data_IF_726000199347
#
_entry.id   IF_726000199347
#
_cell.length_a   1.000
_cell.length_b   1.000
_cell.length_c   1.000
_cell.angle_alpha   90.00
_cell.angle_beta   90.00
_cell.angle_gamma   90.00
#
_symmetry.space_group_name_H-M   'P 1'
#
loop_
_entity.id
_entity.type
_entity.pdbx_description
1 polymer ?
#
# COMPACT_ATOMS: atom_id res chain seq x y z
N UNK A 1 17.67 13.91 13.42
CA UNK A 1 17.45 12.42 12.51
C UNK A 1 16.08 12.78 12.92
N UNK A 2 14.93 12.81 11.87
CA UNK A 2 13.77 12.01 12.25
C UNK A 2 13.88 10.70 12.29
N UNK A 3 13.17 10.47 13.64
CA UNK A 3 13.21 9.28 13.94
C UNK A 3 12.35 7.79 12.63
N UNK A 4 12.88 7.18 12.01
CA UNK A 4 12.43 6.45 10.78
C UNK A 4 11.11 5.14 12.01
N UNK A 5 10.21 5.41 11.44
CA UNK A 5 9.25 4.19 12.38
C UNK A 5 9.16 3.27 11.52
N UNK A 6 9.59 2.26 11.60
CA UNK A 6 9.26 0.77 11.32
C UNK A 6 7.61 0.62 11.13
N UNK A 7 6.81 0.01 10.37
CA UNK A 7 5.87 -0.47 10.27
C UNK A 7 5.94 -1.74 10.41
N UNK A 8 5.12 -2.35 11.24
CA UNK A 8 5.12 -3.78 12.01
C UNK A 8 3.69 -3.84 11.93
N UNK A 9 2.52 -3.32 11.63
CA UNK A 9 1.48 -3.58 11.25
C UNK A 9 0.53 -2.67 10.13
N UNK A 10 -0.09 -3.72 9.58
CA UNK A 10 -1.08 -3.23 8.17
C UNK A 10 -1.98 -1.73 8.74
N UNK A 11 -2.89 -1.85 9.85
CA UNK A 11 -3.04 -0.85 10.10
C UNK A 11 -2.52 0.57 10.63
N UNK A 12 -0.99 0.91 10.41
CA UNK A 12 0.09 1.78 11.02
C UNK A 12 0.16 2.36 8.92
N UNK A 13 -0.21 1.64 8.07
CA UNK A 13 -0.36 2.08 6.69
C UNK A 13 -1.12 3.36 6.62
N UNK A 14 -1.23 4.06 6.24
CA UNK A 14 -2.12 5.06 6.35
C UNK A 14 -2.42 5.89 4.64
N UNK A 15 -3.15 5.86 4.08
CA UNK A 15 -3.93 6.61 3.06
C UNK A 15 -3.23 7.65 2.48
N UNK A 16 -2.46 7.87 1.30
CA UNK A 16 -1.53 9.35 0.80
C UNK A 16 -0.24 9.06 1.78
N UNK A 17 -0.08 8.41 2.58
CA UNK A 17 0.96 8.72 3.00
C UNK A 17 2.18 7.92 2.38
N UNK A 18 3.39 8.21 2.82
CA UNK A 18 4.71 8.34 1.94
C UNK A 18 5.17 7.14 3.15
N UNK A 19 6.04 6.23 2.01
CA UNK A 19 6.82 5.16 2.86
C UNK A 19 8.11 4.54 1.88
N UNK A 20 8.79 4.34 3.07
CA UNK A 20 10.04 3.31 1.96
C UNK A 20 9.72 1.74 2.57
N UNK A 21 10.27 1.33 1.51
CA UNK A 21 10.28 -0.06 0.96
C UNK A 21 11.57 -1.02 0.71
N UNK A 22 11.99 -1.72 1.56
CA UNK A 22 13.05 -2.38 1.42
C UNK A 22 13.26 -3.89 1.54
N UNK A 23 14.13 -4.27 0.77
CA UNK A 23 14.04 -5.97 0.36
C UNK A 23 15.14 -5.92 -0.25
N UNK A 24 16.17 -6.58 0.45
CA UNK A 24 17.48 -7.52 0.24
C UNK A 24 18.35 -6.53 -0.07
N UNK A 25 18.56 -5.77 0.38
CA UNK A 25 19.56 -4.38 0.33
C UNK A 25 18.54 -3.49 -0.83
N UNK A 26 17.78 -3.53 -1.96
CA UNK A 26 16.81 -2.64 -2.67
C UNK A 26 16.10 -1.65 -1.70
N UNK A 27 16.09 -0.54 -2.23
CA UNK A 27 14.91 0.19 -1.65
C UNK A 27 14.21 0.68 -2.61
N UNK A 28 13.20 1.41 -2.27
CA UNK A 28 11.62 2.42 -3.09
C UNK A 28 11.31 3.29 -2.08
N UNK A 29 11.52 4.43 -2.53
CA UNK A 29 10.06 5.18 -1.96
C UNK A 29 8.63 5.09 -2.96
N UNK A 30 7.51 5.27 -1.86
CA UNK A 30 6.45 4.71 -2.45
C UNK A 30 5.39 5.15 -1.77
N UNK A 31 4.28 6.07 -2.33
CA UNK A 31 2.56 5.78 -1.46
C UNK A 31 1.96 4.88 -1.67
N UNK A 32 1.28 4.97 0.05
CA UNK A 32 0.48 3.87 0.02
C UNK A 32 -0.88 4.65 -0.41
N UNK A 33 -1.46 3.43 -1.09
CA UNK A 33 -2.90 3.78 -1.58
C UNK A 33 -3.69 2.97 -1.65
N UNK A 34 -5.09 2.77 -0.79
CA UNK A 34 -6.28 2.04 -0.77
C UNK A 34 -7.98 1.95 -1.09
N UNK A 35 -8.11 1.59 -2.11
CA UNK A 35 -9.60 1.84 -2.30
C UNK A 35 -10.37 1.07 -1.54
N UNK A 36 -11.35 1.20 -0.56
CA UNK A 36 -12.07 0.12 0.27
C UNK A 36 -13.29 0.41 -0.82
N UNK A 37 -13.88 -1.33 -0.44
CA UNK A 37 -15.11 -1.48 -1.52
C UNK A 37 -15.93 -0.42 -1.28
N UNK A 38 -16.80 0.10 -2.08
CA UNK A 38 -17.98 0.49 -1.87
C UNK A 38 -19.08 -0.36 -1.94
N UNK A 39 -20.17 -0.56 -1.12
CA UNK A 39 -21.19 -1.51 -1.04
C UNK A 39 -22.14 -0.36 -1.90
N UNK A 40 -22.06 -0.90 -3.02
CA UNK A 40 -23.26 -0.61 -4.18
C UNK A 40 -24.75 -0.35 -3.10
N UNK A 41 -25.24 0.48 -3.48
CA UNK A 41 -26.68 0.87 -3.20
C UNK A 41 -27.80 -0.58 -4.10
N UNK A 42 -28.83 -1.13 -3.53
CA UNK A 42 -29.38 -1.94 -4.82
C UNK A 42 -30.05 -1.26 -5.68
N UNK A 43 -29.50 -1.94 -7.09
CA UNK A 43 -29.69 -1.04 -8.14
C UNK A 43 -28.91 -0.21 -8.77
N UNK A 44 -27.36 -0.05 -8.27
CA UNK A 44 -26.34 0.58 -8.68
C UNK A 44 -25.03 0.01 -9.23
N UNK A 45 -25.14 -0.41 -10.64
CA UNK A 45 -23.75 -0.74 -10.95
C UNK A 45 -22.41 0.19 -10.93
N UNK A 46 -21.20 0.35 -10.00
CA UNK A 46 -20.38 0.74 -10.59
C UNK A 46 -19.25 0.01 -10.44
N UNK A 47 -17.96 0.38 -11.56
CA UNK A 47 -16.68 -0.19 -11.66
C UNK A 47 -16.00 -0.11 -10.76
N UNK A 48 -16.41 0.76 -9.55
CA UNK A 48 -15.15 0.69 -8.19
C UNK A 48 -15.58 -0.45 -7.20
N UNK A 49 -16.07 -1.50 -7.47
CA UNK A 49 -16.28 -2.53 -6.61
C UNK A 49 -15.42 -3.52 -6.14
N UNK A 50 -14.35 -3.14 -6.83
CA UNK A 50 -13.16 -4.14 -6.28
C UNK A 50 -12.05 -3.27 -5.74
N UNK A 51 -11.92 -3.84 -3.93
CA UNK A 51 -10.96 -2.88 -3.27
C UNK A 51 -9.50 -3.44 -3.98
N UNK A 52 -8.87 -2.83 -3.81
CA UNK A 52 -7.55 -2.76 -3.96
C UNK A 52 -6.31 -1.73 -3.03
N UNK A 53 -5.31 -2.60 -2.42
CA UNK A 53 -4.62 -1.73 -2.05
C UNK A 53 -2.89 -1.64 -2.70
N UNK A 54 -2.13 -0.57 -2.59
CA UNK A 54 -0.82 -0.93 -3.51
C UNK A 54 -0.07 0.70 -3.00
N UNK A 55 1.47 0.04 -3.19
CA UNK A 55 2.64 0.94 -3.14
C UNK A 55 2.48 2.06 -4.66
N UNK A 56 2.98 2.58 -5.01
CA UNK A 56 2.85 3.41 -5.93
C UNK A 56 3.98 4.37 -5.69
N UNK A 57 5.16 4.34 -7.00
CA UNK A 57 6.31 4.87 -6.92
C UNK A 57 6.13 6.80 -6.52
N UNK A 58 7.13 6.98 -5.78
CA UNK A 58 7.39 8.75 -5.34
C UNK A 58 8.03 9.57 -5.87
N UNK A 59 8.07 9.92 -6.95
CA UNK A 59 8.93 10.76 -7.79
C UNK A 59 8.42 11.33 -8.84
N UNK A 60 7.31 11.86 -8.63
CA UNK A 60 6.46 12.55 -9.71
C UNK A 60 5.46 11.72 -10.86
N UNK A 61 5.76 10.72 -10.95
CA UNK A 61 5.35 9.82 -12.11
C UNK A 61 4.23 8.59 -11.52
N UNK A 62 3.37 8.33 -11.13
CA UNK A 62 2.60 7.46 -10.48
C UNK A 62 2.68 5.95 -11.00
N UNK A 63 4.26 5.41 -11.32
CA UNK A 63 4.56 3.83 -11.71
C UNK A 63 4.03 3.00 -10.75
N UNK A 64 2.97 1.93 -10.78
CA UNK A 64 2.79 1.25 -9.86
C UNK A 64 4.25 0.55 -9.05
N UNK A 65 4.38 0.15 -8.09
CA UNK A 65 5.86 -0.71 -7.71
C UNK A 65 4.99 -1.97 -6.88
N UNK A 66 4.02 -1.96 -6.59
CA UNK A 66 3.12 -2.90 -5.95
C UNK A 66 1.71 -2.71 -6.02
N UNK A 67 0.45 -3.59 -7.11
CA UNK A 67 -0.58 -3.47 -6.89
C UNK A 67 -1.40 -4.93 -6.41
N UNK A 68 -2.36 -4.82 -5.62
CA UNK A 68 -3.04 -5.85 -5.09
C UNK A 68 -4.73 -5.68 -5.36
N UNK A 69 -4.90 -6.44 -5.97
CA UNK A 69 -6.48 -6.48 -6.23
C UNK A 69 -6.89 -6.92 -5.30
N UNK A 70 -7.53 -6.49 -3.94
CA UNK A 70 -7.40 -7.17 -2.99
C UNK A 70 -7.47 -6.42 -1.63
N UNK A 71 -7.49 -6.61 -0.29
CA UNK A 71 -7.48 -5.75 1.09
C UNK A 71 -5.82 -5.75 1.36
N UNK A 72 -5.70 -4.91 1.82
CA UNK A 72 -4.83 -4.40 2.90
C UNK A 72 -4.39 -5.45 3.83
N UNK A 73 -4.47 -6.59 4.13
CA UNK A 73 -4.33 -7.45 5.07
C UNK A 73 -3.51 -8.21 4.12
N UNK A 74 -4.06 -8.85 3.14
CA UNK A 74 -3.62 -9.72 1.74
C UNK A 74 -2.16 -9.38 1.21
N UNK A 75 -2.56 -7.96 0.98
CA UNK A 75 -1.29 -7.14 0.64
C UNK A 75 0.20 -6.89 1.72
N UNK A 76 -0.24 -7.22 3.00
CA UNK A 76 0.54 -6.63 3.94
C UNK A 76 1.07 -8.16 4.43
N UNK A 77 0.60 -9.54 4.06
CA UNK A 77 0.83 -10.99 4.21
C UNK A 77 1.65 -10.83 3.09
N UNK A 78 1.43 -10.50 1.52
CA UNK A 78 2.29 -11.06 0.54
C UNK A 78 3.82 -9.94 0.78
N UNK A 79 4.03 -8.83 1.43
CA UNK A 79 4.95 -8.05 1.51
C UNK A 79 6.05 -8.71 2.86
N UNK A 80 5.05 -9.23 3.56
CA UNK A 80 5.58 -10.03 4.64
C UNK A 80 6.54 -11.48 4.57
N UNK A 81 5.22 -11.97 3.70
CA UNK A 81 5.75 -13.30 3.01
C UNK A 81 7.58 -13.40 2.57
N UNK A 82 7.53 -12.37 1.79
CA UNK A 82 8.64 -11.73 0.84
C UNK A 82 10.02 -10.71 1.51
N UNK A 83 9.72 -10.86 2.46
CA UNK A 83 10.72 -10.54 3.62
C UNK A 83 10.80 -8.94 3.15
N UNK A 84 9.56 -8.02 2.83
CA UNK A 84 9.86 -6.56 2.84
C UNK A 84 9.52 -5.63 4.21
N UNK A 85 10.60 -4.84 4.46
CA UNK A 85 10.55 -3.98 5.44
C UNK A 85 10.01 -2.77 5.16
N UNK A 86 9.23 -2.21 5.87
CA UNK A 86 8.36 -1.05 5.61
C UNK A 86 8.69 0.22 6.50
N UNK A 87 9.13 1.02 6.44
CA UNK A 87 9.17 2.38 6.95
C UNK A 87 8.71 3.97 6.76
N UNK A 88 7.92 4.73 7.81
CA UNK A 88 7.67 6.10 7.36
C UNK A 88 8.89 7.23 7.46
N UNK A 89 8.90 7.59 6.40
CA UNK A 89 9.78 8.40 5.83
C UNK A 89 9.39 9.90 5.85
#
# INVERSE_FOLDING_TARGET
>A
MKDTKEITDCKQLADGNVYRLSQRGTTATAIFHEVKPVKAKQGEWKTNEVPYAGFFHYDGQYLPLIIWQGTREELWKVLKDNDVTITEV
#
